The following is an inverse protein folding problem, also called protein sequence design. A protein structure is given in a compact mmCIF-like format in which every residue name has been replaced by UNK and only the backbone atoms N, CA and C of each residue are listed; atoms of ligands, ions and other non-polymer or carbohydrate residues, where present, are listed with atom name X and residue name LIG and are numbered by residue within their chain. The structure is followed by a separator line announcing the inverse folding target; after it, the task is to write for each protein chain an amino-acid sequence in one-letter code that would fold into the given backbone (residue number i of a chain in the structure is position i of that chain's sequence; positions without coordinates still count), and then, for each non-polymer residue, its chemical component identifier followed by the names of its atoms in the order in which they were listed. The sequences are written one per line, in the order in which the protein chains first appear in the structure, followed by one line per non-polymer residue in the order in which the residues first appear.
data_IF_094505191544
#
_entry.id   IF_094505191544
#
_cell.length_a   1.000
_cell.length_b   1.000
_cell.length_c   1.000
_cell.angle_alpha   90.00
_cell.angle_beta   90.00
_cell.angle_gamma   90.00
#
_symmetry.space_group_name_H-M   'P 1'
#
loop_
_entity.id
_entity.type
_entity.pdbx_description
1 polymer ?
#
# COMPACT_ATOMS: atom_id res chain seq x y z
N UNK A 1 3.34 -10.95 -13.51
CA UNK A 1 3.09 -9.83 -12.55
C UNK A 1 3.29 -8.39 -13.04
N UNK A 2 4.54 -8.58 -13.42
CA UNK A 2 5.09 -6.93 -14.12
C UNK A 2 3.78 -6.18 -14.73
N UNK A 3 3.39 -6.98 -15.91
CA UNK A 3 2.47 -6.54 -16.57
C UNK A 3 0.90 -6.24 -16.47
N UNK A 4 0.54 -7.21 -15.50
CA UNK A 4 -0.21 -6.70 -14.65
C UNK A 4 -0.58 -5.20 -13.97
N UNK A 5 0.43 -4.32 -13.76
CA UNK A 5 0.39 -2.97 -13.16
C UNK A 5 -0.27 -2.27 -14.30
N UNK A 6 -1.68 -1.66 -14.13
CA UNK A 6 -2.47 -0.65 -14.86
C UNK A 6 -2.04 0.65 -14.33
N UNK A 7 -0.93 1.30 -14.84
CA UNK A 7 -1.11 2.88 -15.03
C UNK A 7 -2.29 3.32 -15.67
N UNK A 8 -2.45 4.19 -14.84
CA UNK A 8 -4.40 5.00 -14.89
C UNK A 8 -3.81 6.18 -15.41
N UNK A 9 -2.57 6.84 -15.00
CA UNK A 9 -2.56 8.09 -15.51
C UNK A 9 -2.80 8.62 -16.66
N UNK A 10 -2.28 8.45 -18.20
CA UNK A 10 -3.12 8.65 -19.27
C UNK A 10 -4.70 9.00 -18.89
N UNK A 11 -5.44 7.60 -18.48
CA UNK A 11 -7.12 7.90 -18.37
C UNK A 11 -7.19 8.81 -17.45
N UNK A 12 -6.69 9.16 -16.73
CA UNK A 12 -7.26 10.29 -15.49
C UNK A 12 -6.55 11.36 -15.51
N UNK A 13 -5.84 11.78 -16.64
CA UNK A 13 -5.77 12.67 -17.56
C UNK A 13 -6.76 13.07 -18.39
N UNK A 14 -7.49 12.36 -19.02
CA UNK A 14 -8.61 12.36 -20.15
C UNK A 14 -9.95 12.62 -19.57
N UNK A 15 -10.00 11.71 -18.12
CA UNK A 15 -11.12 12.04 -17.07
C UNK A 15 -11.48 13.50 -16.72
N UNK A 16 -9.76 13.67 -16.12
CA UNK A 16 -9.92 15.28 -15.67
C UNK A 16 -10.10 16.30 -16.71
N UNK A 17 -10.14 16.27 -18.09
CA UNK A 17 -10.37 16.80 -18.88
C UNK A 17 -12.12 16.66 -19.27
N UNK A 18 -12.53 15.73 -19.57
CA UNK A 18 -13.90 15.36 -19.44
C UNK A 18 -14.81 15.47 -18.19
N UNK A 19 -13.97 16.64 -16.95
CA UNK A 19 -15.18 16.73 -15.72
C UNK A 19 -15.24 15.48 -15.31
N UNK A 20 -15.13 14.24 -15.30
CA UNK A 20 -15.29 13.10 -14.87
C UNK A 20 -15.21 12.95 -13.28
N UNK A 21 -14.40 13.75 -12.64
CA UNK A 21 -14.55 13.94 -11.15
C UNK A 21 -15.50 14.37 -10.63
N UNK A 22 -16.20 15.64 -10.95
CA UNK A 22 -17.78 15.96 -10.87
C UNK A 22 -18.60 15.73 -11.25
N UNK A 23 -18.91 15.27 -12.73
CA UNK A 23 -20.04 13.75 -12.90
C UNK A 23 -19.99 13.18 -12.26
N UNK A 24 -18.91 12.02 -12.26
CA UNK A 24 -19.00 10.85 -11.82
C UNK A 24 -17.69 10.44 -11.03
N UNK A 25 -17.59 11.11 -9.71
CA UNK A 25 -16.56 11.05 -8.49
C UNK A 25 -16.30 9.68 -8.43
N UNK A 26 -17.66 8.77 -8.25
CA UNK A 26 -16.98 7.37 -7.71
C UNK A 26 -16.32 6.94 -9.06
N UNK A 27 -16.35 6.80 -10.02
CA UNK A 27 -15.80 6.16 -11.31
C UNK A 27 -14.13 6.47 -11.46
N UNK A 28 -14.17 7.86 -10.65
CA UNK A 28 -12.74 8.26 -10.75
C UNK A 28 -11.70 7.59 -9.45
N UNK A 29 -12.61 7.80 -8.48
CA UNK A 29 -12.16 7.16 -7.29
C UNK A 29 -11.79 5.52 -7.11
N UNK A 30 -12.68 5.18 -8.34
CA UNK A 30 -12.76 3.55 -8.18
C UNK A 30 -11.45 2.99 -9.50
N UNK A 31 -11.48 3.56 -10.40
CA UNK A 31 -9.72 3.34 -11.03
C UNK A 31 -8.88 3.85 -10.87
N UNK A 32 -9.11 4.69 -10.04
CA UNK A 32 -7.50 5.19 -8.96
C UNK A 32 -7.09 3.87 -8.04
N UNK A 33 -8.44 3.30 -7.41
CA UNK A 33 -8.02 2.42 -6.21
C UNK A 33 -8.00 1.48 -6.77
N UNK A 34 -8.07 0.61 -7.37
CA UNK A 34 -8.17 -0.57 -8.37
C UNK A 34 -6.51 -0.91 -9.08
N UNK A 35 -6.34 0.45 -9.81
CA UNK A 35 -4.79 0.55 -10.20
C UNK A 35 -3.87 0.81 -8.46
N UNK A 36 -3.92 1.47 -7.93
CA UNK A 36 -3.14 1.26 -6.74
C UNK A 36 -3.09 -0.44 -5.89
N UNK A 37 -3.92 -0.73 -5.93
CA UNK A 37 -4.45 -2.03 -5.19
C UNK A 37 -3.20 -3.07 -5.90
N UNK A 38 -3.67 -2.90 -7.47
CA UNK A 38 -2.76 -4.02 -8.63
C UNK A 38 -1.67 -3.48 -8.75
N UNK A 39 -1.33 -2.58 -8.35
CA UNK A 39 0.51 -2.80 -8.29
C UNK A 39 0.83 -3.13 -7.20
N UNK A 40 -0.09 -3.08 -5.49
CA UNK A 40 0.57 -3.73 -4.36
C UNK A 40 0.72 -4.84 -4.69
N UNK A 41 -0.34 -5.64 -5.45
CA UNK A 41 -0.69 -7.28 -5.45
C UNK A 41 0.18 -7.59 -6.77
N UNK A 42 0.73 -7.20 -7.57
CA UNK A 42 1.99 -7.06 -8.35
C UNK A 42 3.15 -7.40 -7.92
N UNK A 43 3.53 -6.86 -6.88
CA UNK A 43 4.93 -6.71 -6.07
C UNK A 43 5.25 -7.44 -5.35
N UNK A 44 4.15 -7.92 -4.44
CA UNK A 44 3.84 -8.84 -3.65
C UNK A 44 3.73 -10.71 -4.14
N UNK A 45 2.83 -10.78 -5.30
CA UNK A 45 2.90 -11.99 -6.24
C UNK A 45 4.44 -11.86 -7.11
N UNK A 46 5.19 -10.74 -7.18
CA UNK A 46 6.70 -11.00 -7.34
C UNK A 46 7.86 -11.58 -6.57
N UNK A 47 7.36 -10.98 -5.59
CA UNK A 47 8.17 -11.61 -4.11
C UNK A 47 7.87 -12.45 -4.03
N UNK A 48 6.95 -13.30 -3.91
CA UNK A 48 6.03 -14.90 -3.60
C UNK A 48 6.69 -15.80 -4.46
N UNK A 49 6.95 -15.25 -5.74
CA UNK A 49 7.29 -16.24 -7.02
C UNK A 49 9.05 -16.17 -6.86
N UNK A 50 9.72 -14.94 -6.53
CA UNK A 50 11.27 -15.46 -6.69
C UNK A 50 12.17 -15.58 -5.16
N UNK A 51 11.03 -16.07 -4.11
CA UNK A 51 10.95 -16.24 -2.42
C UNK A 51 11.49 -17.97 -2.33
N UNK A 52 11.08 -18.55 -3.34
CA UNK A 52 11.18 -20.19 -3.64
C UNK A 52 12.26 -20.33 -4.59
N UNK A 53 13.71 -20.54 -3.91
CA UNK A 53 14.87 -21.30 -4.24
C UNK A 53 14.26 -22.51 -4.45
N UNK A 54 13.99 -23.12 -5.73
CA UNK A 54 14.46 -24.17 -6.76
C UNK A 54 13.17 -25.56 -5.95
N UNK A 55 12.10 -25.23 -7.11
CA UNK A 55 11.33 -26.24 -6.21
C UNK A 55 11.15 -27.74 -6.27
N UNK A 56 11.33 -27.91 -5.31
CA UNK A 56 11.13 -29.68 -5.03
C UNK A 56 9.12 -29.58 -5.61
N UNK A 57 9.33 -30.40 -6.55
CA UNK A 57 8.02 -30.84 -7.58
C UNK A 57 6.62 -30.52 -7.15
N UNK A 58 6.52 -31.14 -5.60
CA UNK A 58 5.50 -31.02 -5.00
C UNK A 58 4.94 -30.09 -4.23
N UNK A 59 3.98 -29.46 -4.45
CA UNK A 59 3.56 -28.45 -3.25
C UNK A 59 3.68 -26.82 -3.43
N UNK A 60 4.93 -26.67 -4.44
CA UNK A 60 5.51 -25.70 -5.13
C UNK A 60 3.79 -24.79 -4.74
N UNK A 61 3.33 -24.11 -5.35
CA UNK A 61 1.43 -24.10 -5.62
C UNK A 61 0.89 -23.55 -4.35
N UNK A 62 0.91 -24.31 -2.93
CA UNK A 62 0.27 -23.95 -1.90
C UNK A 62 1.82 -23.04 -1.00
N UNK A 63 2.73 -23.33 -1.23
CA UNK A 63 3.76 -22.03 -0.76
C UNK A 63 3.78 -20.91 -1.11
N UNK A 64 3.23 -20.54 -2.33
CA UNK A 64 3.66 -19.50 -3.15
C UNK A 64 2.12 -18.91 -2.31
N UNK A 65 0.84 -19.80 -2.79
CA UNK A 65 -0.40 -18.58 -2.09
C UNK A 65 -0.28 -18.70 -0.78
N UNK A 66 0.45 -19.65 0.39
CA UNK A 66 0.74 -18.86 1.57
C UNK A 66 1.16 -18.08 2.15
N UNK A 67 2.37 -17.92 1.22
CA UNK A 67 3.14 -16.80 1.39
C UNK A 67 2.72 -15.47 1.09
N UNK A 68 1.82 -15.54 -0.25
CA UNK A 68 1.21 -14.57 -0.65
C UNK A 68 0.04 -13.62 0.07
N UNK A 69 -0.72 -14.96 0.89
CA UNK A 69 -1.71 -14.56 2.04
C UNK A 69 -0.90 -13.59 2.78
N UNK A 70 0.11 -14.23 3.52
CA UNK A 70 1.31 -13.73 4.62
C UNK A 70 1.41 -12.25 4.64
N UNK A 71 2.23 -12.01 3.23
CA UNK A 71 2.17 -10.98 2.71
C UNK A 71 1.31 -9.89 2.51
N UNK A 72 0.49 -10.28 2.10
CA UNK A 72 -1.02 -9.29 2.16
C UNK A 72 -1.53 -8.70 2.90
N UNK A 73 -1.89 -10.20 3.95
CA UNK A 73 -2.96 -9.83 4.78
C UNK A 73 -1.59 -9.16 6.40
N UNK A 74 -0.82 -9.92 6.97
CA UNK A 74 0.50 -9.30 7.58
C UNK A 74 0.81 -7.94 7.27
N UNK A 75 0.64 -7.58 6.12
CA UNK A 75 1.43 -6.57 6.24
C UNK A 75 0.02 -5.51 5.92
N UNK A 76 -0.94 -5.60 5.86
CA UNK A 76 -2.03 -4.96 6.00
C UNK A 76 -2.20 -4.83 7.69
N UNK A 77 -3.01 -6.13 8.29
CA UNK A 77 -2.52 -5.79 9.69
C UNK A 77 -1.45 -4.69 10.20
N UNK A 78 -0.39 -4.50 9.91
CA UNK A 78 0.80 -4.23 10.33
C UNK A 78 0.61 -2.81 10.20
N UNK A 79 0.24 -2.54 8.88
CA UNK A 79 -0.06 -0.67 8.36
C UNK A 79 -1.13 -0.64 9.43
N UNK A 80 -2.48 -1.11 9.52
CA UNK A 80 -3.57 -0.62 10.14
C UNK A 80 -2.83 -0.28 11.82
N UNK A 81 -1.95 -1.25 12.06
CA UNK A 81 -1.58 -1.46 13.81
C UNK A 81 -0.45 -0.19 13.38
N UNK A 82 0.37 -0.02 12.96
CA UNK A 82 1.88 1.18 12.97
C UNK A 82 0.83 2.44 12.44
N UNK A 83 -0.01 2.46 11.70
CA UNK A 83 -0.75 3.73 11.38
C UNK A 83 -1.80 4.19 12.47
N UNK A 84 -2.64 3.01 13.36
CA UNK A 84 -3.26 3.57 14.55
C UNK A 84 -2.34 4.39 15.47
N UNK A 85 -1.31 3.52 15.49
CA UNK A 85 -0.19 4.36 16.95
C UNK A 85 0.14 5.50 16.57
N UNK A 86 0.87 5.74 15.18
CA UNK A 86 0.93 6.87 15.06
C UNK A 86 0.03 8.27 14.62
N UNK A 87 -0.99 7.58 14.57
CA UNK A 87 -2.04 8.64 15.06
C UNK A 87 -2.81 9.26 16.07
N UNK A 88 -2.56 7.92 17.38
CA UNK A 88 -2.62 8.43 18.41
C UNK A 88 -1.08 9.33 18.90
N UNK A 89 0.05 8.73 18.84
CA UNK A 89 1.00 9.96 18.51
C UNK A 89 0.84 11.15 18.31
N UNK A 90 0.61 11.38 17.31
CA UNK A 90 -0.18 12.55 16.36
C UNK A 90 -1.01 13.41 17.25
N UNK A 91 -2.08 13.00 17.89
CA UNK A 91 -2.62 13.82 19.30
C UNK A 91 -2.56 13.43 19.95
N UNK A 92 -1.91 12.96 20.82
CA UNK A 92 -1.09 13.17 22.01
C UNK A 92 -0.24 14.09 22.19
N UNK A 93 0.88 14.33 20.76
CA UNK A 93 1.86 15.77 21.23
C UNK A 93 1.35 17.17 20.49
N UNK A 94 0.24 16.54 20.57
CA UNK A 94 -1.02 18.13 19.73
C UNK A 94 -0.55 19.23 18.50
N UNK A 95 0.16 18.20 17.80
CA UNK A 95 0.75 18.57 16.13
C UNK A 95 -0.35 19.11 15.76
N UNK A 96 -1.65 19.21 15.68
CA UNK A 96 -2.87 19.76 14.94
C UNK A 96 -2.81 21.21 15.22
N UNK A 97 -2.29 22.11 14.34
CA UNK A 97 -1.96 23.41 13.81
C UNK A 97 -0.50 24.07 14.36
N UNK A 98 -0.14 22.86 14.05
CA UNK A 98 1.64 23.43 13.96
C UNK A 98 2.27 22.82 12.43
N UNK A 99 1.87 24.05 11.69
CA UNK A 99 2.02 23.62 10.40
C UNK A 99 3.67 22.71 9.68
N UNK A 100 4.39 23.07 10.12
CA UNK A 100 5.99 22.45 10.01
C UNK A 100 6.35 21.39 10.66
N UNK A 101 6.05 21.20 11.26
CA UNK A 101 5.62 19.55 12.60
C UNK A 101 4.80 18.82 11.45
N UNK A 102 3.83 18.94 11.48
CA UNK A 102 3.15 18.29 10.76
C UNK A 102 3.30 17.60 9.31
N UNK A 103 3.64 18.53 8.58
CA UNK A 103 4.35 18.30 7.42
C UNK A 103 5.03 17.38 7.13
N UNK A 104 6.44 17.70 8.37
CA UNK A 104 7.43 17.12 8.58
C UNK A 104 6.97 15.69 9.25
N UNK A 105 5.76 15.36 9.68
CA UNK A 105 5.06 14.27 10.28
C UNK A 105 5.06 13.53 9.46
N UNK A 106 4.00 13.83 8.52
CA UNK A 106 3.28 12.95 7.27
C UNK A 106 4.90 12.69 6.61
N UNK A 107 5.78 13.14 5.96
CA UNK A 107 6.54 12.97 5.12
C UNK A 107 7.49 11.73 6.17
N UNK A 108 7.80 12.07 6.77
CA UNK A 108 8.23 10.80 7.23
C UNK A 108 7.73 9.57 8.14
N UNK A 109 5.87 9.55 8.42
CA UNK A 109 5.61 8.64 8.73
C UNK A 109 5.90 7.43 7.72
N UNK A 110 5.54 7.32 6.51
CA UNK A 110 5.75 6.52 5.18
C UNK A 110 6.98 5.53 5.29
N UNK A 111 7.99 6.52 5.48
CA UNK A 111 9.39 5.82 5.57
C UNK A 111 9.61 4.95 6.76
N UNK A 112 9.35 5.25 8.19
CA UNK A 112 9.01 4.73 9.21
C UNK A 112 8.52 2.97 8.91
N UNK A 113 6.93 3.65 8.68
CA UNK A 113 6.25 2.25 8.63
C UNK A 113 7.00 1.34 7.48
N UNK A 114 7.50 1.89 6.33
CA UNK A 114 8.18 0.80 5.16
C UNK A 114 9.30 0.08 6.12
N UNK A 115 10.28 0.86 6.99
CA UNK A 115 11.36 0.18 7.19
C UNK A 115 11.02 -0.55 8.42
N UNK A 116 9.96 -0.79 9.42
CA UNK A 116 9.32 -1.18 10.29
C UNK A 116 8.90 -2.46 9.75
N UNK A 117 7.67 -2.73 8.40
CA UNK A 117 7.57 -3.64 7.84
C UNK A 117 8.86 -4.19 7.35
N UNK A 118 9.49 -4.03 6.43
CA UNK A 118 10.83 -4.54 5.87
C UNK A 118 11.51 -5.41 7.10
N UNK A 119 11.70 -5.10 8.10
CA UNK A 119 12.34 -5.68 9.57
C UNK A 119 11.49 -6.92 9.71
N UNK A 120 10.26 -6.86 9.44
CA UNK A 120 9.32 -7.83 9.91
C UNK A 120 8.88 -9.40 8.91
N UNK A 121 9.80 -9.02 7.60
CA UNK A 121 9.95 -9.59 6.60
C UNK A 121 8.50 -9.68 5.93
N UNK A 122 7.84 -8.63 6.14
CA UNK A 122 6.84 -8.16 4.99
C UNK A 122 6.94 -7.06 4.25
N UNK A 123 5.88 -6.76 3.33
CA UNK A 123 5.84 -5.80 2.29
C UNK A 123 5.46 -4.32 2.51
N UNK A 124 6.94 -3.78 3.00
CA UNK A 124 6.68 -2.23 3.43
C UNK A 124 5.61 -1.69 2.32
N UNK A 125 5.66 -1.62 1.63
CA UNK A 125 5.01 -1.00 0.20
C UNK A 125 3.27 -1.73 0.35
N UNK A 126 2.50 -2.46 0.83
CA UNK A 126 1.38 -3.22 1.45
C UNK A 126 1.19 -2.10 2.98
N UNK A 127 2.07 -2.23 3.87
CA UNK A 127 2.08 -1.68 4.93
C UNK A 127 1.70 -0.07 4.67
N UNK A 128 2.76 0.90 4.09
CA UNK A 128 2.68 1.70 3.88
C UNK A 128 0.75 2.38 3.05
N UNK A 129 0.83 1.79 2.29
CA UNK A 129 -0.88 2.01 1.87
C UNK A 129 -1.79 1.76 2.28
N UNK A 130 -1.80 0.73 3.33
CA UNK A 130 -2.65 0.65 4.44
C UNK A 130 -3.00 1.46 5.56
N UNK A 131 -1.63 2.04 5.82
CA UNK A 131 -1.40 3.04 6.63
C UNK A 131 -1.79 4.43 5.94
N UNK A 132 -1.96 4.54 4.89
CA UNK A 132 -1.71 6.07 3.86
C UNK A 132 -3.49 5.97 3.95
N UNK A 133 -3.97 5.02 3.74
CA UNK A 133 -5.56 4.68 3.96
C UNK A 133 -6.06 5.05 5.25
N UNK A 134 -5.72 4.84 6.30
CA UNK A 134 -5.79 5.12 7.90
C UNK A 134 -5.69 6.34 8.41
N UNK A 135 -4.64 7.05 7.62
CA UNK A 135 -4.23 8.40 8.18
C UNK A 135 -5.10 9.35 7.93
N UNK A 136 -5.86 9.07 6.91
CA UNK A 136 -6.80 10.20 5.99
C UNK A 136 -7.63 10.48 6.97
#
# INVERSE_FOLDING_TARGET
ALISATDPVATLATYAELDIATRQPLLNTLVLAESLMNDAVAIVFFDAVNSLDRPTWHGWHVGIMTRMMILLFGSMIFGIVVASALILIMRMARLPGQSVMEILYIFMAPFLIFSLADSMELSGIIAVLFAGIMMK
#
